data_IF_647303022249
#
_entry.id   IF_647303022249
#
_cell.length_a   1.000
_cell.length_b   1.000
_cell.length_c   1.000
_cell.angle_alpha   90.00
_cell.angle_beta   90.00
_cell.angle_gamma   90.00
#
_symmetry.space_group_name_H-M   'P 1'
#
loop_
_entity.id
_entity.type
_entity.pdbx_description
1 polymer ?
#
# COMPACT_ATOMS: atom_id res chain seq x y z
N UNK A 1 10.11 -14.81 21.36
CA UNK A 1 10.57 -13.81 19.72
C UNK A 1 10.66 -12.47 19.90
N UNK A 2 11.55 -11.85 19.57
CA UNK A 2 11.59 -10.20 19.96
C UNK A 2 10.63 -9.42 18.52
N UNK A 3 10.12 -8.62 18.86
CA UNK A 3 8.75 -8.48 18.02
C UNK A 3 10.01 -7.23 16.83
N UNK A 4 9.58 -7.68 15.50
CA UNK A 4 10.39 -6.39 14.76
C UNK A 4 9.55 -5.26 14.82
N UNK A 5 10.35 -4.28 14.79
CA UNK A 5 10.52 -2.79 14.75
C UNK A 5 9.97 -2.35 13.22
N UNK A 6 9.15 -1.26 13.29
CA UNK A 6 8.98 -0.78 11.51
C UNK A 6 10.08 -0.45 11.05
N UNK A 7 11.02 0.17 11.73
CA UNK A 7 12.20 -0.15 10.99
C UNK A 7 13.07 -1.15 9.93
N UNK A 8 13.29 -2.68 10.39
CA UNK A 8 13.33 -3.25 10.37
C UNK A 8 12.26 -4.17 8.82
N UNK A 9 11.20 -4.09 9.56
CA UNK A 9 10.01 -4.46 8.21
C UNK A 9 10.34 -3.36 7.05
N UNK A 10 10.44 -2.20 7.06
CA UNK A 10 10.61 -1.37 6.19
C UNK A 10 11.87 -1.30 5.23
N UNK A 11 13.04 -1.71 6.01
CA UNK A 11 13.87 -1.59 5.62
C UNK A 11 14.84 -2.41 4.09
N UNK A 12 14.06 -3.16 3.53
CA UNK A 12 14.14 -3.87 2.22
C UNK A 12 13.50 -2.80 1.53
N UNK A 13 12.59 -2.24 1.64
CA UNK A 13 12.18 -1.22 0.90
C UNK A 13 12.56 -0.03 0.74
N UNK A 14 13.50 0.45 1.90
CA UNK A 14 14.29 1.57 1.80
C UNK A 14 15.61 1.67 1.19
N UNK A 15 16.09 0.37 1.14
CA UNK A 15 17.48 -0.45 0.25
C UNK A 15 17.09 -0.05 -1.09
N UNK A 16 16.06 -0.79 -1.10
CA UNK A 16 15.29 -0.83 -2.76
C UNK A 16 15.46 1.16 -3.27
N UNK A 17 14.56 1.84 -2.80
CA UNK A 17 14.43 3.14 -2.88
C UNK A 17 15.77 3.90 -3.10
N UNK A 18 16.72 3.62 -2.57
CA UNK A 18 17.89 4.18 -2.24
C UNK A 18 18.83 3.71 -3.41
N UNK A 19 18.74 2.75 -3.97
CA UNK A 19 19.98 2.53 -4.81
C UNK A 19 19.07 2.34 -6.34
N UNK A 20 18.02 1.86 -6.52
CA UNK A 20 17.47 1.93 -7.88
C UNK A 20 17.43 2.92 -8.87
N UNK A 21 17.28 4.04 -8.20
CA UNK A 21 17.36 5.76 -9.40
C UNK A 21 19.27 5.58 -9.88
N UNK A 22 20.36 5.40 -8.87
CA UNK A 22 21.34 5.24 -9.14
C UNK A 22 21.89 3.98 -10.30
N UNK A 23 21.09 2.65 -9.64
CA UNK A 23 21.40 1.65 -10.96
C UNK A 23 20.77 1.75 -12.22
N UNK A 24 19.65 2.86 -12.30
CA UNK A 24 19.11 3.15 -13.67
C UNK A 24 19.82 3.98 -14.54
N UNK A 25 20.39 4.95 -14.02
CA UNK A 25 21.01 6.14 -14.09
C UNK A 25 22.74 5.50 -14.48
N UNK A 26 23.24 4.62 -13.70
CA UNK A 26 24.46 3.57 -14.77
C UNK A 26 23.64 2.51 -15.56
N UNK A 27 22.89 2.75 -16.38
CA UNK A 27 22.43 2.08 -17.43
C UNK A 27 22.16 0.39 -16.84
N UNK A 28 21.55 0.06 -15.48
CA UNK A 28 22.03 -1.29 -15.23
C UNK A 28 20.50 -2.30 -15.69
N UNK A 29 20.81 -2.97 -16.01
CA UNK A 29 19.63 -3.85 -16.73
C UNK A 29 18.41 -4.64 -15.67
N UNK A 30 19.26 -4.80 -14.47
CA UNK A 30 18.18 -5.17 -13.34
C UNK A 30 19.23 -5.39 -11.87
N UNK A 31 18.94 -5.05 -10.48
CA UNK A 31 19.52 -4.98 -9.49
C UNK A 31 19.19 -6.73 -8.68
N UNK A 32 19.99 -7.51 -8.38
CA UNK A 32 20.38 -8.31 -6.91
C UNK A 32 20.55 -7.66 -5.91
N UNK A 33 20.07 -7.25 -4.91
CA UNK A 33 20.42 -7.09 -3.71
C UNK A 33 20.40 -8.59 -2.35
N UNK A 34 21.89 -8.96 -2.02
CA UNK A 34 22.02 -10.29 -0.98
C UNK A 34 21.58 -9.89 0.02
N UNK A 35 20.95 -10.03 0.96
CA UNK A 35 20.25 -9.87 2.51
C UNK A 35 21.78 -9.82 2.93
N UNK A 36 21.13 -8.45 4.04
CA UNK A 36 22.22 -8.20 5.50
C UNK A 36 21.52 -9.12 6.34
N UNK A 37 21.83 -9.26 7.70
CA UNK A 37 21.08 -9.28 8.94
C UNK A 37 19.73 -8.74 9.76
N UNK A 38 19.35 -7.40 9.15
CA UNK A 38 18.45 -6.74 9.39
C UNK A 38 17.09 -7.19 8.07
N UNK A 39 17.88 -7.46 6.84
CA UNK A 39 16.81 -8.25 5.69
C UNK A 39 16.44 -9.52 5.87
N UNK A 40 17.50 -10.16 6.25
CA UNK A 40 17.22 -12.13 7.02
C UNK A 40 16.24 -11.68 7.78
N UNK A 41 16.37 -10.71 8.79
CA UNK A 41 15.57 -11.08 10.20
C UNK A 41 14.11 -10.81 9.30
N UNK A 42 13.81 -9.21 8.75
CA UNK A 42 12.69 -9.01 8.29
C UNK A 42 11.95 -9.74 6.78
N UNK A 43 12.72 -10.96 6.63
CA UNK A 43 12.56 -11.84 5.34
C UNK A 43 11.45 -12.37 5.54
N UNK A 44 10.74 -13.09 6.60
CA UNK A 44 9.48 -13.70 6.88
C UNK A 44 8.48 -12.62 6.32
N UNK A 45 8.42 -11.72 6.78
CA UNK A 45 7.56 -10.38 6.07
C UNK A 45 7.66 -9.60 5.10
N UNK A 46 8.92 -10.15 4.20
CA UNK A 46 9.28 -9.37 3.09
C UNK A 46 8.61 -10.38 1.93
N UNK A 47 9.01 -11.75 2.20
CA UNK A 47 8.30 -12.63 0.81
C UNK A 47 7.50 -12.89 0.59
N UNK A 48 6.51 -12.79 1.79
CA UNK A 48 5.05 -12.66 1.13
C UNK A 48 4.56 -11.53 0.49
N UNK A 49 5.19 -10.83 0.79
CA UNK A 49 4.69 -8.91 0.06
C UNK A 49 4.97 -9.13 -1.32
N UNK A 50 6.43 -9.78 -1.22
CA UNK A 50 7.17 -9.71 -2.87
C UNK A 50 6.21 -10.58 -4.03
N UNK A 51 5.80 -11.81 -3.04
CA UNK A 51 4.84 -12.58 -3.70
C UNK A 51 3.69 -12.65 -4.24
N UNK A 52 3.06 -11.20 -3.28
CA UNK A 52 1.68 -10.89 -3.58
C UNK A 52 1.67 -10.19 -5.28
N UNK A 53 3.28 -9.69 -5.45
CA UNK A 53 3.09 -8.91 -6.50
C UNK A 53 3.06 -7.34 -6.22
N UNK A 54 2.61 -6.62 -7.37
CA UNK A 54 2.38 -4.92 -7.52
C UNK A 54 1.30 -4.72 -8.05
N UNK A 55 0.04 -3.84 -7.02
CA UNK A 55 -0.94 -3.15 -7.23
C UNK A 55 -1.08 -1.97 -7.42
N UNK A 56 -2.07 -1.43 -8.82
CA UNK A 56 -2.11 -0.56 -9.59
C UNK A 56 -3.34 -0.52 -9.53
N UNK A 57 -3.96 0.74 -9.81
CA UNK A 57 -5.00 1.71 -10.74
C UNK A 57 -5.01 1.91 -12.21
N UNK A 58 -5.93 1.54 -12.79
CA UNK A 58 -5.85 1.58 -14.19
C UNK A 58 -5.93 3.02 -14.63
N UNK A 59 -5.40 3.34 -15.37
CA UNK A 59 -5.31 4.61 -16.00
C UNK A 59 -4.45 5.49 -15.19
N UNK A 60 -3.88 5.54 -13.61
CA UNK A 60 -2.78 6.29 -12.82
C UNK A 60 -1.75 5.37 -12.38
N UNK A 61 -1.09 4.55 -13.19
CA UNK A 61 -0.03 3.87 -13.07
C UNK A 61 1.06 3.56 -14.46
N UNK A 62 0.47 4.15 -15.37
CA UNK A 62 1.57 4.11 -16.28
C UNK A 62 2.64 4.05 -16.30
N UNK A 63 3.63 4.19 -15.23
CA UNK A 63 4.91 4.30 -15.02
C UNK A 63 5.51 3.03 -14.51
N UNK A 64 4.47 1.99 -14.45
CA UNK A 64 5.13 0.68 -14.18
C UNK A 64 5.96 0.02 -14.89
N UNK A 65 5.74 0.48 -16.08
CA UNK A 65 6.46 -0.67 -17.35
C UNK A 65 7.74 -0.35 -17.60
N UNK A 66 7.99 0.24 -16.90
CA UNK A 66 9.97 0.91 -17.07
C UNK A 66 10.56 0.50 -15.69
N UNK A 67 10.27 -0.17 -15.13
CA UNK A 67 11.15 -0.20 -14.36
C UNK A 67 12.67 -1.68 -14.10
N UNK A 68 13.30 -1.32 -13.79
CA UNK A 68 14.50 -2.80 -14.20
C UNK A 68 14.16 -3.74 -12.78
N UNK A 69 14.01 -4.80 -13.24
CA UNK A 69 14.08 -5.89 -11.77
C UNK A 69 14.71 -5.90 -11.03
N UNK A 70 14.14 -6.19 -10.03
CA UNK A 70 15.21 -6.32 -8.40
C UNK A 70 14.45 -7.58 -7.85
N UNK A 71 15.79 -8.47 -7.32
CA UNK A 71 15.47 -9.37 -7.35
C UNK A 71 16.50 -9.60 -5.59
N UNK A 72 15.65 -10.11 -4.81
CA UNK A 72 16.76 -10.39 -3.30
C UNK A 72 17.36 -11.95 -3.45
N UNK A 73 18.10 -12.03 -2.85
CA UNK A 73 18.92 -13.49 -2.46
C UNK A 73 19.38 -13.49 -1.47
N UNK A 74 19.25 -14.35 -0.41
CA UNK A 74 19.43 -14.74 1.10
C UNK A 74 21.15 -14.54 1.29
N UNK A 75 22.04 -13.99 1.93
CA UNK A 75 23.11 -13.92 2.39
C UNK A 75 24.16 -15.58 2.47
N UNK A 76 23.28 -16.33 2.91
CA UNK A 76 23.66 -18.07 2.76
C UNK A 76 23.76 -18.30 1.41
N UNK A 77 23.25 -17.82 0.48
CA UNK A 77 23.25 -18.06 -1.20
C UNK A 77 24.33 -17.41 -1.79
N UNK A 78 25.13 -16.18 -0.95
CA UNK A 78 26.02 -15.15 -2.05
C UNK A 78 27.06 -15.90 -2.73
N UNK A 79 27.58 -17.26 -1.78
CA UNK A 79 28.67 -17.69 -2.80
C UNK A 79 28.26 -18.17 -4.23
N UNK A 80 27.28 -18.92 -4.42
CA UNK A 80 26.56 -19.44 -5.29
C UNK A 80 25.99 -18.29 -6.20
N UNK A 81 25.81 -16.90 -5.66
CA UNK A 81 25.67 -15.55 -7.00
C UNK A 81 27.12 -15.18 -7.40
N UNK A 82 27.83 -15.08 -6.67
CA UNK A 82 29.82 -14.76 -7.16
C UNK A 82 30.26 -15.76 -7.84
N UNK A 83 29.85 -16.89 -7.89
CA UNK A 83 30.12 -17.76 -8.41
C UNK A 83 30.06 -18.06 -9.89
N UNK A 84 28.85 -17.49 -9.90
CA UNK A 84 27.94 -17.32 -11.67
C UNK A 84 28.01 -16.03 -11.68
N UNK A 85 28.55 -15.60 -13.24
CA UNK A 85 28.60 -14.53 -13.64
C UNK A 85 27.37 -14.21 -14.45
N UNK A 86 26.84 -14.83 -15.03
CA UNK A 86 25.41 -15.08 -15.69
C UNK A 86 24.64 -15.80 -14.81
N UNK A 87 23.28 -15.15 -14.95
CA UNK A 87 22.41 -15.36 -14.44
C UNK A 87 20.87 -15.13 -15.28
N UNK A 88 20.43 -16.17 -15.20
CA UNK A 88 19.52 -16.25 -15.79
C UNK A 88 17.95 -16.70 -15.25
N UNK A 89 17.11 -15.79 -15.38
CA UNK A 89 15.58 -15.73 -14.32
C UNK A 89 14.54 -15.76 -15.58
N UNK A 90 13.45 -16.81 -15.40
CA UNK A 90 12.34 -16.79 -15.92
C UNK A 90 11.18 -16.74 -14.54
N UNK A 91 10.47 -15.57 -14.97
CA UNK A 91 9.60 -15.11 -14.04
C UNK A 91 8.43 -15.17 -15.00
N UNK A 92 7.17 -15.99 -14.16
CA UNK A 92 5.91 -16.00 -14.63
C UNK A 92 4.98 -15.39 -13.80
N UNK A 93 4.46 -14.34 -14.76
CA UNK A 93 3.28 -12.96 -13.54
C UNK A 93 2.08 -13.30 -14.33
N UNK A 94 1.13 -13.79 -13.50
CA UNK A 94 -0.31 -12.96 -14.08
C UNK A 94 -0.47 -11.88 -13.74
N UNK A 95 -1.55 -11.35 -14.47
CA UNK A 95 -2.34 -10.32 -14.36
C UNK A 95 -3.48 -10.15 -14.16
N UNK A 96 -4.32 -9.46 -12.53
CA UNK A 96 -5.58 -9.60 -12.51
C UNK A 96 -6.26 -8.50 -12.46
N UNK A 97 -7.56 -7.99 -12.61
CA UNK A 97 -8.46 -7.05 -12.80
C UNK A 97 -9.26 -7.34 -11.13
N UNK A 98 -9.04 -6.76 -10.10
CA UNK A 98 -10.17 -6.76 -9.23
C UNK A 98 -11.17 -5.62 -9.16
N UNK A 99 -12.36 -5.02 -9.04
CA UNK A 99 -13.41 -4.31 -8.77
C UNK A 99 -12.79 -3.50 -7.37
N UNK A 100 -12.55 -2.53 -7.10
CA UNK A 100 -12.74 -1.88 -6.27
C UNK A 100 -13.27 -1.16 -5.60
N UNK A 101 -13.76 -0.13 -4.68
CA UNK A 101 -14.97 1.00 -4.55
C UNK A 101 -14.62 1.96 -3.54
N UNK A 102 -14.89 2.98 -3.83
CA UNK A 102 -14.60 4.26 -3.27
C UNK A 102 -16.51 4.73 -2.85
N UNK A 103 -16.91 4.65 -1.17
CA UNK A 103 -17.84 4.64 -0.87
C UNK A 103 -18.61 6.52 -0.48
N UNK A 104 -18.98 6.93 -1.26
CA UNK A 104 -19.28 8.45 -1.11
C UNK A 104 -20.38 8.97 -0.74
N UNK A 105 -20.63 9.53 0.72
CA UNK A 105 -21.81 9.97 0.93
C UNK A 105 -21.80 11.63 1.07
N UNK A 106 -23.00 12.35 0.76
CA UNK A 106 -22.97 13.85 1.11
C UNK A 106 -24.04 14.08 1.88
N UNK A 107 -23.87 15.56 2.78
CA UNK A 107 -24.79 15.80 3.56
C UNK A 107 -24.83 17.13 2.74
N UNK A 108 -25.80 17.81 2.69
CA UNK A 108 -25.99 19.74 1.66
C UNK A 108 -25.89 20.28 3.07
N UNK A 109 -25.43 21.17 2.91
CA UNK A 109 -24.95 22.56 3.82
C UNK A 109 -25.93 23.60 3.94
N UNK A 110 -26.22 23.97 4.89
CA UNK A 110 -27.44 25.01 4.95
C UNK A 110 -27.34 26.63 4.60
N UNK A 111 -25.76 26.44 4.68
CA UNK A 111 -25.78 27.95 4.33
C UNK A 111 -26.38 28.38 3.16
N UNK A 112 -26.90 29.61 2.11
CA UNK A 112 -26.91 29.28 1.46
C UNK A 112 -25.67 30.17 -0.01
N UNK A 113 -24.98 30.20 0.91
CA UNK A 113 -23.30 30.89 0.04
C UNK A 113 -22.32 29.93 0.09
N UNK A 114 -22.30 29.26 1.30
CA UNK A 114 -20.91 28.44 2.28
C UNK A 114 -21.57 26.70 1.60
N UNK A 115 -23.07 26.20 1.06
CA UNK A 115 -23.44 25.42 0.55
C UNK A 115 -22.71 24.40 -0.86
N UNK A 116 -21.95 25.60 -1.64
CA UNK A 116 -21.46 24.78 -2.59
C UNK A 116 -19.77 24.57 -2.48
N UNK A 117 -19.90 25.17 -0.67
CA UNK A 117 -17.99 24.43 -0.27
C UNK A 117 -17.82 22.88 0.15
N UNK A 118 -17.61 22.50 1.13
CA UNK A 118 -17.19 21.00 0.90
C UNK A 118 -16.24 20.85 1.98
N UNK A 119 -16.40 20.13 2.76
CA UNK A 119 -15.72 19.64 3.92
C UNK A 119 -15.65 18.27 3.71
N UNK A 120 -14.75 17.93 3.31
CA UNK A 120 -14.22 16.24 3.04
C UNK A 120 -13.52 15.49 4.68
N UNK A 121 -14.62 14.54 4.94
CA UNK A 121 -14.09 13.91 6.15
C UNK A 121 -14.10 12.59 5.47
N UNK A 122 -12.34 11.65 5.61
CA UNK A 122 -12.39 10.22 4.81
C UNK A 122 -11.61 9.24 5.89
N UNK A 123 -11.92 7.99 5.40
CA UNK A 123 -11.30 6.84 5.83
C UNK A 123 -11.02 5.94 5.02
N UNK A 124 -10.66 4.29 5.34
CA UNK A 124 -10.64 3.53 4.39
C UNK A 124 -10.98 2.25 4.86
N UNK A 125 -11.66 1.08 4.16
CA UNK A 125 -12.18 0.05 4.58
C UNK A 125 -11.34 -1.09 4.95
N UNK A 126 -10.44 -0.93 3.81
CA UNK A 126 -9.36 -2.06 3.88
C UNK A 126 -8.44 -2.69 5.17
N UNK A 127 -8.59 -3.65 5.22
CA UNK A 127 -7.09 -4.05 5.93
C UNK A 127 -6.33 -5.20 5.30
N UNK A 128 -5.28 -5.34 5.82
CA UNK A 128 -4.12 -6.61 5.26
C UNK A 128 -4.96 -8.35 5.56
N UNK A 129 -5.89 -8.49 5.97
CA UNK A 129 -6.80 -9.59 5.80
C UNK A 129 -5.07 -10.58 6.43
N UNK A 130 -5.40 -12.33 5.98
CA UNK A 130 -4.20 -13.00 5.94
C UNK A 130 -3.16 -12.52 5.61
N UNK A 131 -2.43 -12.61 6.73
CA UNK A 131 -0.79 -12.24 6.64
C UNK A 131 0.15 -13.67 7.51
N UNK A 132 1.28 -13.29 7.16
CA UNK A 132 1.86 -14.43 8.49
C UNK A 132 1.75 -13.63 10.35
N UNK A 133 1.40 -14.94 10.43
CA UNK A 133 1.08 -15.18 12.38
C UNK A 133 2.15 -13.81 12.96
N UNK A 134 1.36 -13.65 14.07
CA UNK A 134 2.17 -12.75 15.11
C UNK A 134 1.60 -13.20 16.77
N UNK A 135 1.90 -13.63 17.23
CA UNK A 135 1.67 -14.16 18.32
C UNK A 135 0.82 -15.81 17.83
N UNK A 136 0.26 -16.48 17.05
CA UNK A 136 0.03 -17.73 16.63
C UNK A 136 -1.76 -17.02 15.73
N UNK A 137 -1.68 -15.32 15.78
CA UNK A 137 -2.87 -15.09 14.87
C UNK A 137 -2.11 -14.26 13.42
N UNK A 138 -3.26 -15.02 12.59
CA UNK A 138 -3.29 -14.15 10.88
C UNK A 138 -3.59 -13.87 10.92
N UNK A 139 -4.72 -13.08 11.52
CA UNK A 139 -6.05 -12.09 11.21
C UNK A 139 -5.45 -10.34 10.97
N UNK A 140 -5.00 -10.02 10.77
CA UNK A 140 -5.14 -8.46 10.64
C UNK A 140 -6.63 -7.73 10.68
N UNK A 141 -6.86 -7.73 11.23
CA UNK A 141 -8.68 -7.30 11.59
C UNK A 141 -8.54 -5.84 11.06
N UNK A 142 -7.67 -4.79 11.43
CA UNK A 142 -7.98 -3.98 11.14
C UNK A 142 -9.10 -2.55 11.97
N UNK A 143 -8.67 -3.21 13.17
CA UNK A 143 -10.27 -2.71 13.80
C UNK A 143 -9.40 -1.20 14.22
N UNK A 144 -8.11 -0.97 14.55
CA UNK A 144 -7.87 0.41 14.45
C UNK A 144 -7.52 1.18 13.22
N UNK A 145 -7.29 0.71 12.22
CA UNK A 145 -6.19 0.67 11.22
C UNK A 145 -7.09 -0.31 10.18
N UNK A 146 -8.50 0.50 9.81
CA UNK A 146 -8.88 1.38 9.92
C UNK A 146 -10.46 1.74 10.21
N UNK A 147 -10.86 0.68 10.33
CA UNK A 147 -12.66 0.35 10.83
C UNK A 147 -13.37 1.90 12.35
N UNK A 148 -12.21 2.02 13.22
CA UNK A 148 -12.18 2.88 14.06
C UNK A 148 -12.86 4.44 13.37
N UNK A 149 -11.59 4.87 12.21
CA UNK A 149 -12.55 5.87 11.67
C UNK A 149 -13.66 5.75 10.64
N UNK A 150 -14.35 4.57 9.51
CA UNK A 150 -15.41 3.98 9.49
C UNK A 150 -16.14 4.53 10.40
N UNK A 151 -16.27 3.85 11.55
CA UNK A 151 -17.72 3.92 12.55
C UNK A 151 -17.43 5.66 13.00
N UNK A 152 -16.39 6.28 13.06
CA UNK A 152 -16.60 7.96 13.80
C UNK A 152 -17.02 8.51 12.36
N UNK A 153 -16.84 7.83 11.01
CA UNK A 153 -17.70 8.67 9.75
C UNK A 153 -19.10 9.03 9.72
N UNK A 154 -19.47 7.56 9.97
CA UNK A 154 -20.69 6.58 10.15
C UNK A 154 -21.26 7.59 11.15
N UNK A 155 -20.86 7.92 12.47
CA UNK A 155 -21.53 8.47 13.77
C UNK A 155 -21.68 9.98 13.49
N UNK A 156 -20.48 9.95 12.69
CA UNK A 156 -20.88 11.94 12.15
C UNK A 156 -21.97 12.17 11.18
N UNK A 157 -22.29 11.20 10.08
CA UNK A 157 -22.79 11.55 9.13
C UNK A 157 -24.51 11.20 9.80
N UNK A 158 -24.62 10.40 11.07
CA UNK A 158 -25.97 9.89 11.31
C UNK A 158 -26.13 11.95 12.62
N UNK A 159 -25.57 12.33 13.07
CA UNK A 159 -25.03 13.44 13.44
C UNK A 159 -25.60 14.80 12.43
N UNK A 160 -25.22 15.15 11.53
CA UNK A 160 -24.89 16.00 10.68
C UNK A 160 -26.14 15.91 9.50
N UNK A 161 -26.84 14.47 9.68
CA UNK A 161 -28.18 14.34 9.06
C UNK A 161 -29.14 15.14 10.07
N UNK A 162 -29.08 15.12 10.97
CA UNK A 162 -29.59 15.82 12.47
C UNK A 162 -29.79 17.19 12.52
N UNK A 163 -28.56 17.59 12.39
CA UNK A 163 -28.21 19.04 12.13
C UNK A 163 -27.17 19.28 11.44
N UNK A 164 -27.64 20.00 10.24
CA UNK A 164 -26.67 20.19 9.30
C UNK A 164 -25.79 21.16 9.35
N UNK A 165 -24.69 21.69 8.64
CA UNK A 165 -23.53 22.31 9.04
C UNK A 165 -23.97 23.38 7.86
N UNK A 166 -23.36 24.36 7.83
CA UNK A 166 -23.64 25.42 7.32
C UNK A 166 -23.05 25.02 5.85
N UNK A 167 -21.50 24.60 6.02
CA UNK A 167 -20.97 23.71 4.39
C UNK A 167 -21.72 22.40 3.92
N UNK A 168 -21.63 22.13 3.29
CA UNK A 168 -21.68 20.60 2.84
C UNK A 168 -20.44 19.60 3.15
N UNK A 169 -20.79 18.08 3.31
CA UNK A 169 -19.71 17.50 3.90
C UNK A 169 -19.78 16.22 3.01
N UNK A 170 -18.82 15.71 2.46
CA UNK A 170 -18.50 14.87 2.40
C UNK A 170 -18.32 13.94 2.63
N UNK A 171 -18.76 13.06 3.22
CA UNK A 171 -17.51 11.69 3.82
C UNK A 171 -17.37 10.53 2.50
N UNK A 172 -16.27 9.98 2.71
CA UNK A 172 -15.40 8.97 2.01
C UNK A 172 -14.99 8.33 2.40
N UNK A 173 -15.05 6.82 2.25
CA UNK A 173 -14.72 5.22 2.13
C UNK A 173 -14.05 4.89 1.08
N UNK A 174 -12.56 5.48 1.37
CA UNK A 174 -11.60 4.57 0.39
C UNK A 174 -11.50 3.34 0.36
N UNK A 175 -11.58 2.73 -0.60
CA UNK A 175 -10.81 0.99 -1.24
C UNK A 175 -9.47 0.91 -1.19
N UNK A 176 -8.88 -0.40 -0.60
CA UNK A 176 -7.27 -0.33 -1.30
C UNK A 176 -6.32 0.59 -0.72
N UNK A 177 -6.80 0.78 0.33
CA UNK A 177 -5.21 1.70 1.08
C UNK A 177 -4.06 1.17 1.12
N UNK A 178 -4.22 -0.18 1.73
CA UNK A 178 -3.13 -1.17 2.01
C UNK A 178 -1.98 -1.57 0.87
N UNK A 179 -2.78 -1.12 -0.86
CA UNK A 179 -1.82 -1.62 -1.91
C UNK A 179 -1.43 -0.49 -1.91
N UNK A 180 -1.30 0.76 -1.69
CA UNK A 180 -1.10 1.65 -1.81
C UNK A 180 -1.78 3.31 -2.61
N UNK A 181 -2.47 3.30 -1.04
CA UNK A 181 -3.78 4.87 -1.50
C UNK A 181 -4.00 4.38 -2.76
N UNK A 182 -4.55 3.42 -3.09
CA UNK A 182 -5.12 3.41 -4.32
C UNK A 182 -6.48 4.01 -4.88
N UNK A 183 -7.75 3.99 -3.62
CA UNK A 183 -8.74 4.78 -3.70
C UNK A 183 -8.46 5.98 -3.56
N UNK A 184 -7.79 6.34 -2.27
CA UNK A 184 -8.12 8.13 -2.82
C UNK A 184 -7.02 8.48 -3.40
N UNK A 185 -5.83 7.90 -4.07
CA UNK A 185 -5.30 8.47 -5.56
C UNK A 185 -6.43 8.81 -6.62
N UNK A 186 -7.14 7.65 -6.56
CA UNK A 186 -8.16 7.51 -7.52
C UNK A 186 -9.12 9.18 -7.63
N UNK A 187 -9.69 8.99 -5.93
CA UNK A 187 -10.46 10.08 -5.99
C UNK A 187 -9.95 11.18 -6.08
N UNK A 188 -8.87 11.64 -5.70
CA UNK A 188 -8.04 12.88 -5.88
C UNK A 188 -7.64 13.31 -7.47
N UNK A 189 -7.67 12.14 -8.31
CA UNK A 189 -7.42 12.59 -9.56
C UNK A 189 -8.82 12.86 -10.47
N UNK A 190 -10.15 12.20 -10.03
CA UNK A 190 -11.35 11.83 -10.56
C UNK A 190 -12.47 12.74 -9.25
N UNK A 191 -12.06 14.19 -8.96
CA UNK A 191 -12.89 14.67 -7.56
C UNK A 191 -14.33 14.99 -8.28
#
# INVERSE_FOLDING_TARGET
EQEMTLFERRYPRFIKAKYLNSARKLGAKGIVFITDEISDKSWIEVEPMMKRGVYGVEGLNENIKEDIPVFWVKKENQNWLKGNPQITVNLQTETYKYPSVNIIGKIEGTDPKLKNEYVLLSGHQDHDGIRHPVKNDTIYNGADDNASTCVALLAMGRAYSKQPAKRSILFVIHGAEERGLLGSRWHSAHP
#
